data_IF_156993654868
#
_entry.id   IF_156993654868
#
_cell.length_a   1.000
_cell.length_b   1.000
_cell.length_c   1.000
_cell.angle_alpha   90.00
_cell.angle_beta   90.00
_cell.angle_gamma   90.00
#
_symmetry.space_group_name_H-M   'P 1'
#
loop_
_entity.id
_entity.type
_entity.pdbx_description
1 polymer ?
#
# COMPACT_ATOMS: atom_id res chain seq x y z
N UNK A 1 -19.38 0.88 2.87
CA UNK A 1 -18.13 2.01 3.39
C UNK A 1 -18.10 2.80 1.92
N UNK A 2 -18.37 3.95 1.73
CA UNK A 2 -17.82 4.48 0.46
C UNK A 2 -16.44 4.94 0.31
N UNK A 3 -15.68 4.64 -0.72
CA UNK A 3 -14.00 5.46 -0.71
C UNK A 3 -14.43 6.33 -1.43
N UNK A 4 -13.60 7.48 -1.24
CA UNK A 4 -13.38 8.53 -1.39
C UNK A 4 -12.92 8.22 -3.61
N UNK A 5 -12.68 9.47 -4.05
CA UNK A 5 -12.32 9.38 -5.52
C UNK A 5 -10.26 8.84 -5.37
N UNK A 6 -9.91 7.51 -6.21
CA UNK A 6 -9.02 7.24 -6.50
C UNK A 6 -7.97 8.06 -6.96
N UNK A 7 -6.62 8.68 -6.50
CA UNK A 7 -6.02 9.51 -8.21
C UNK A 7 -4.76 8.85 -8.53
N UNK A 8 -4.74 8.35 -9.08
CA UNK A 8 -3.25 7.99 -9.68
C UNK A 8 -2.01 8.92 -9.94
N UNK A 9 -0.74 8.59 -9.79
CA UNK A 9 0.15 9.81 -10.08
C UNK A 9 1.78 8.66 -10.33
N UNK A 10 2.18 9.32 -11.13
CA UNK A 10 3.65 8.71 -11.47
C UNK A 10 4.61 8.75 -10.21
N UNK A 11 5.34 7.47 -9.97
CA UNK A 11 6.12 7.27 -8.88
C UNK A 11 6.52 5.86 -8.54
N UNK A 12 8.71 6.01 -8.26
CA UNK A 12 8.91 4.82 -8.72
C UNK A 12 9.04 3.97 -9.54
N UNK A 13 8.79 4.85 -11.19
CA UNK A 13 8.69 4.43 -12.22
C UNK A 13 7.67 3.69 -12.27
N UNK A 14 6.43 3.67 -11.98
CA UNK A 14 4.73 3.19 -11.95
C UNK A 14 4.40 3.91 -11.28
N UNK A 15 2.88 3.54 -10.76
CA UNK A 15 1.93 4.54 -10.70
C UNK A 15 1.22 4.26 -9.13
N UNK A 16 1.49 5.46 -8.61
CA UNK A 16 0.97 5.32 -7.04
C UNK A 16 -0.13 5.40 -6.76
N UNK A 17 -1.23 5.20 -6.30
CA UNK A 17 -2.41 5.43 -6.38
C UNK A 17 -3.17 6.10 -4.79
N UNK A 18 -3.70 6.96 -4.48
CA UNK A 18 -4.09 8.13 -3.80
C UNK A 18 -5.67 8.12 -3.52
N UNK A 19 -5.87 7.81 -2.02
CA UNK A 19 -6.98 7.86 -1.46
C UNK A 19 -7.24 8.87 -0.39
N UNK A 20 -7.85 9.93 -0.81
CA UNK A 20 -8.10 11.45 0.16
C UNK A 20 -6.42 11.86 0.50
N UNK A 21 -5.42 11.75 -0.52
CA UNK A 21 -4.47 12.27 -0.16
C UNK A 21 -3.14 11.20 0.16
N UNK A 22 -3.65 10.58 0.71
CA UNK A 22 -2.73 9.33 1.07
C UNK A 22 -2.34 7.54 0.26
N UNK A 23 -1.65 8.26 0.31
CA UNK A 23 -1.39 6.40 -1.01
C UNK A 23 -1.49 5.50 -0.01
N UNK A 24 -2.56 4.52 -0.90
CA UNK A 24 -2.91 3.40 -0.37
C UNK A 24 -2.50 1.91 -1.55
N UNK A 25 -2.06 2.29 -2.87
CA UNK A 25 -1.48 1.05 -3.54
C UNK A 25 0.18 1.69 -4.37
N UNK A 26 0.75 1.06 -4.88
CA UNK A 26 1.72 1.22 -5.93
C UNK A 26 1.79 0.31 -7.02
N UNK A 27 1.14 0.25 -8.03
CA UNK A 27 1.62 -0.46 -9.19
C UNK A 27 3.35 -0.14 -9.92
N UNK A 28 4.16 -1.52 -9.91
CA UNK A 28 5.91 -1.11 -10.16
C UNK A 28 6.20 -2.40 -10.44
N UNK A 29 7.22 -2.66 -11.43
CA UNK A 29 7.63 -3.69 -12.09
C UNK A 29 6.78 -4.68 -12.30
N UNK A 30 5.32 -4.46 -12.68
CA UNK A 30 4.42 -5.75 -13.04
C UNK A 30 3.91 -6.11 -12.09
N UNK A 31 3.95 -5.51 -10.68
CA UNK A 31 3.08 -6.26 -9.58
C UNK A 31 2.67 -4.96 -8.57
N UNK A 32 0.98 -5.35 -8.35
CA UNK A 32 0.73 -4.56 -7.52
C UNK A 32 1.06 -4.72 -6.16
N UNK A 33 1.24 -3.55 -5.31
CA UNK A 33 1.55 -3.77 -3.98
C UNK A 33 0.48 -2.64 -3.61
N UNK A 34 -0.06 -2.64 -2.27
CA UNK A 34 -0.58 -2.73 -0.66
C UNK A 34 -0.13 -2.00 0.18
N UNK A 35 -0.47 -0.82 0.46
CA UNK A 35 -0.05 0.02 2.14
C UNK A 35 -0.32 -1.05 3.00
N UNK A 36 0.82 -1.01 3.71
CA UNK A 36 0.93 -1.57 5.05
C UNK A 36 1.36 -0.84 6.04
N UNK A 37 0.77 -1.29 7.69
CA UNK A 37 1.73 -1.01 8.36
C UNK A 37 1.85 -1.75 9.45
N UNK A 38 2.45 -1.58 10.64
CA UNK A 38 2.57 -2.85 12.03
C UNK A 38 1.80 -3.66 12.29
N UNK A 39 0.46 -3.47 12.22
CA UNK A 39 -0.74 -4.38 12.38
C UNK A 39 -1.41 -5.04 11.05
N UNK A 40 -0.72 -4.78 9.74
CA UNK A 40 -1.48 -5.46 8.71
C UNK A 40 -0.50 -6.34 8.01
N UNK A 41 0.93 -5.65 8.69
CA UNK A 41 2.13 -6.48 7.30
C UNK A 41 2.27 -8.18 8.20
N UNK A 42 1.87 -8.61 9.55
CA UNK A 42 1.71 -10.07 9.33
C UNK A 42 0.85 -10.58 9.09
N UNK A 43 0.04 -10.41 8.24
CA UNK A 43 -1.37 -10.90 7.38
C UNK A 43 -0.68 -11.25 6.11
N UNK A 44 -0.12 -10.39 5.70
CA UNK A 44 0.75 -10.11 3.78
C UNK A 44 1.96 -11.19 4.11
N UNK A 45 2.83 -11.20 5.28
CA UNK A 45 3.67 -11.81 5.88
C UNK A 45 3.36 -13.58 5.72
N UNK A 46 2.06 -13.94 6.49
CA UNK A 46 1.43 -14.88 6.67
C UNK A 46 1.31 -15.45 5.15
N UNK A 47 0.80 -14.59 4.23
CA UNK A 47 0.28 -15.17 2.68
C UNK A 47 1.48 -15.16 1.96
N UNK A 48 2.92 -15.21 2.24
CA UNK A 48 3.53 -15.41 1.64
C UNK A 48 4.27 -14.10 0.71
N UNK A 49 3.77 -12.75 0.87
CA UNK A 49 4.04 -11.59 -0.01
C UNK A 49 5.33 -11.59 0.35
N UNK A 50 5.78 -10.15 -0.26
CA UNK A 50 6.75 -9.75 -0.73
C UNK A 50 7.23 -8.31 -0.48
N UNK A 51 7.57 -7.52 0.81
CA UNK A 51 7.72 -6.15 0.60
C UNK A 51 8.30 -5.66 -0.56
N UNK A 52 8.21 -4.04 -1.23
CA UNK A 52 8.76 -3.43 -1.74
C UNK A 52 9.93 -2.61 -1.22
N UNK A 53 10.93 -3.21 -2.10
CA UNK A 53 12.31 -2.62 -1.74
C UNK A 53 12.70 -1.59 -3.11
N UNK A 54 12.53 -0.70 -2.38
CA UNK A 54 13.03 0.71 -3.40
C UNK A 54 14.32 1.17 -3.35
N UNK A 55 15.62 0.61 -4.67
CA UNK A 55 17.02 1.03 -4.44
C UNK A 55 16.69 2.80 -4.61
N UNK A 56 17.40 3.04 -3.59
CA UNK A 56 17.92 4.74 -3.08
C UNK A 56 19.27 4.58 -3.58
N UNK A 57 20.12 6.07 -3.94
CA UNK A 57 21.19 6.16 -3.92
C UNK A 57 21.99 5.46 -2.72
N UNK A 58 21.65 5.57 -1.59
CA UNK A 58 22.01 4.94 -0.27
C UNK A 58 21.78 3.55 0.07
N UNK A 59 21.48 2.97 -0.84
CA UNK A 59 21.31 1.32 -0.74
C UNK A 59 19.84 0.78 -1.04
N UNK A 60 19.16 -0.48 -0.49
CA UNK A 60 17.57 -0.66 -0.50
C UNK A 60 17.14 -0.41 0.62
N UNK A 61 15.65 0.32 0.02
CA UNK A 61 14.94 0.56 1.47
C UNK A 61 13.80 -0.09 1.04
N UNK A 62 13.36 -0.97 2.32
CA UNK A 62 11.94 -1.07 2.38
C UNK A 62 11.02 -0.74 2.39
N UNK A 63 9.94 -0.48 1.61
CA UNK A 63 9.01 0.74 1.62
C UNK A 63 7.64 -0.03 3.01
N UNK A 64 7.16 0.88 3.26
CA UNK A 64 5.48 0.19 3.78
C UNK A 64 4.55 -0.56 2.89
N UNK A 65 4.90 -0.99 1.63
CA UNK A 65 4.21 -1.30 0.70
C UNK A 65 4.64 -2.94 0.15
N UNK A 66 3.34 -4.33 0.14
CA UNK A 66 3.63 -5.41 -0.07
C UNK A 66 2.57 -6.19 -1.14
N UNK A 67 3.63 -6.87 -1.76
CA UNK A 67 3.12 -7.26 -3.19
C UNK A 67 1.99 -7.81 -2.70
N UNK A 68 0.43 -7.52 -3.82
CA UNK A 68 -0.73 -8.43 -3.47
C UNK A 68 -0.31 -9.94 -3.75
N UNK A 69 -0.70 -10.78 -2.71
CA UNK A 69 -1.34 -12.62 -2.34
C UNK A 69 -0.86 -13.03 -4.02
N UNK A 70 -0.49 -14.19 -4.15
CA UNK A 70 -0.35 -14.44 -5.54
C UNK A 70 -2.01 -14.94 -5.67
N UNK A 71 -2.63 -14.71 -6.84
CA UNK A 71 -4.02 -15.05 -7.39
C UNK A 71 -5.06 -14.21 -6.69
N UNK A 72 -4.61 -12.81 -6.01
CA UNK A 72 -5.26 -12.10 -5.59
C UNK A 72 -5.88 -10.99 -6.42
N UNK A 73 -5.17 -10.73 -7.65
CA UNK A 73 -4.98 -9.95 -8.86
C UNK A 73 -6.20 -10.35 -9.47
N UNK A 74 -6.58 -11.47 -9.75
CA UNK A 74 -7.35 -12.04 -10.89
C UNK A 74 -8.60 -12.38 -10.58
N UNK A 75 -9.09 -12.15 -9.18
CA UNK A 75 -10.60 -12.00 -8.46
C UNK A 75 -10.62 -11.04 -7.40
N UNK A 76 -11.35 -10.35 -7.64
CA UNK A 76 -11.07 -9.17 -7.09
C UNK A 76 -12.27 -9.36 -5.81
N UNK A 77 -13.24 -10.28 -5.46
CA UNK A 77 -13.29 -10.97 -4.00
C UNK A 77 -12.37 -11.56 -3.39
N UNK A 78 -11.36 -12.32 -4.20
CA UNK A 78 -9.93 -12.50 -3.08
C UNK A 78 -9.35 -11.17 -3.08
N UNK A 79 -9.13 -10.03 -3.69
CA UNK A 79 -8.67 -8.71 -3.51
C UNK A 79 -8.93 -8.02 -2.32
N UNK A 80 -10.42 -7.93 -2.62
CA UNK A 80 -11.46 -6.96 -1.50
C UNK A 80 -10.88 -7.24 -0.27
N UNK A 81 -10.40 -8.14 1.03
CA UNK A 81 -10.06 -8.09 2.07
C UNK A 81 -8.47 -7.36 1.96
N UNK A 82 -7.77 -7.79 1.14
CA UNK A 82 -6.18 -6.81 1.46
C UNK A 82 -6.25 -5.27 0.70
N UNK A 83 -7.34 -4.86 -0.32
CA UNK A 83 -7.61 -3.80 -0.23
C UNK A 83 -8.15 -2.86 0.50
N UNK A 84 -9.10 -3.39 1.97
CA UNK A 84 -9.71 -3.04 2.65
C UNK A 84 -8.36 -3.10 4.03
N UNK A 85 -7.80 -3.40 3.93
CA UNK A 85 -6.56 -3.68 5.37
C UNK A 85 -5.62 -2.55 4.66
N UNK A 86 -5.12 -2.06 3.11
CA UNK A 86 -4.67 -1.11 2.90
C UNK A 86 -5.09 0.18 3.36
N UNK A 87 -6.08 0.28 2.57
CA UNK A 87 -6.91 1.78 3.38
C UNK A 87 -7.22 1.88 4.56
N UNK A 88 -7.24 0.65 5.24
CA UNK A 88 -7.11 0.70 6.67
C UNK A 88 -5.43 1.19 7.48
N UNK A 89 -4.87 0.77 6.58
CA UNK A 89 -3.44 1.57 6.81
C UNK A 89 -3.04 2.57 6.71
N UNK A 90 -3.64 3.09 5.19
CA UNK A 90 -3.69 4.28 5.05
C UNK A 90 -4.02 5.27 6.05
N UNK A 91 -5.37 5.20 6.44
CA UNK A 91 -6.34 6.01 7.37
C UNK A 91 -5.24 6.27 8.38
N UNK A 92 -4.92 5.05 9.12
CA UNK A 92 -4.20 5.13 10.26
C UNK A 92 -2.29 5.94 10.20
N UNK A 93 -1.64 5.95 9.09
CA UNK A 93 -1.02 7.15 8.54
C UNK A 93 -1.17 8.44 8.57
N UNK A 94 -2.75 8.52 7.62
CA UNK A 94 -2.93 10.00 7.54
C UNK A 94 -3.30 10.35 9.19
N UNK A 95 -4.16 10.03 9.91
CA UNK A 95 -4.36 10.07 11.21
C UNK A 95 -2.82 10.81 11.98
N UNK A 96 -1.62 10.13 12.38
CA UNK A 96 -0.49 10.28 12.95
C UNK A 96 -0.07 11.41 11.82
N UNK A 97 -0.26 11.75 10.70
CA UNK A 97 -0.08 12.70 10.16
C UNK A 97 -0.48 13.89 10.79
N UNK A 98 -1.39 14.08 10.74
CA UNK A 98 -2.51 14.99 11.18
C UNK A 98 -2.10 15.49 12.84
N UNK A 99 -2.06 14.36 13.38
CA UNK A 99 -1.18 14.41 14.70
C UNK A 99 -0.02 15.31 14.98
N UNK A 100 0.84 14.75 13.74
CA UNK A 100 2.48 14.97 14.25
C UNK A 100 2.21 16.54 13.68
N UNK A 101 1.59 17.20 12.45
CA UNK A 101 2.14 18.71 11.97
C UNK A 101 0.74 20.01 13.06
N UNK A 102 0.47 19.07 14.26
CA UNK A 102 -0.44 20.32 15.31
C UNK A 102 0.57 20.22 16.44
N UNK A 103 1.67 19.75 16.42
CA UNK A 103 2.44 19.96 17.44
C UNK A 103 3.80 20.54 16.90
#
# INVERSE_FOLDING_TARGET
MLLGPVVPRGMFGGWGFFLDGTMIALVAGEALYLKTDATTRPRFEAAGSEAFVYRSRKGPVAMSYWRAPAGSEADPGAMLPWAELAVAAARRAATRKASRQQR
#
